data_IF_568251488787
#
_entry.id   IF_568251488787
#
_cell.length_a   1.000
_cell.length_b   1.000
_cell.length_c   1.000
_cell.angle_alpha   90.00
_cell.angle_beta   90.00
_cell.angle_gamma   90.00
#
_symmetry.space_group_name_H-M   'P 1'
#
loop_
_entity.id
_entity.type
_entity.pdbx_description
1 polymer ?
#
# COMPACT_ATOMS: atom_id res chain seq x y z
N UNK A 1 1.85 4.26 16.23
CA UNK A 1 2.82 4.50 15.37
C UNK A 1 2.09 5.69 14.36
N UNK A 2 2.37 6.54 13.94
CA UNK A 2 1.48 7.68 13.73
C UNK A 2 1.71 7.81 12.17
N UNK A 3 0.97 7.78 11.30
CA UNK A 3 1.04 7.93 9.74
C UNK A 3 0.02 9.22 9.58
N UNK A 4 0.64 9.73 8.25
CA UNK A 4 0.06 10.76 7.37
C UNK A 4 -0.72 10.06 6.34
N UNK A 5 -2.05 10.38 5.95
CA UNK A 5 -2.22 10.53 4.38
C UNK A 5 -2.03 11.39 3.11
N UNK A 6 -1.79 11.20 2.21
CA UNK A 6 -1.13 12.11 1.31
C UNK A 6 -1.76 11.78 0.30
N UNK A 7 -2.29 13.23 -0.98
CA UNK A 7 -2.37 12.70 -2.30
C UNK A 7 -1.29 13.58 -2.69
N UNK A 8 -0.72 13.02 -3.73
CA UNK A 8 0.60 13.31 -4.38
C UNK A 8 1.55 13.77 -2.82
N UNK A 9 2.24 15.34 -2.81
CA UNK A 9 2.76 15.58 -1.74
C UNK A 9 1.92 16.78 -0.89
N UNK A 10 0.63 16.54 -0.94
CA UNK A 10 -0.55 17.11 0.11
C UNK A 10 -0.91 16.68 0.83
N UNK A 11 -0.57 17.12 2.33
CA UNK A 11 -1.04 15.89 3.44
C UNK A 11 -2.59 16.32 3.63
N UNK A 12 -3.55 15.15 4.02
CA UNK A 12 -4.59 15.42 3.94
C UNK A 12 -5.05 14.82 5.30
N UNK A 13 -4.71 13.51 6.03
CA UNK A 13 -4.79 13.70 7.53
C UNK A 13 -4.14 12.75 8.42
N UNK A 14 -3.99 12.62 9.29
CA UNK A 14 -3.71 12.16 10.44
C UNK A 14 -3.83 10.52 11.27
N UNK A 15 -3.34 9.53 11.65
CA UNK A 15 -4.02 8.66 12.15
C UNK A 15 -2.85 7.90 12.67
N UNK A 16 -3.41 7.11 13.80
CA UNK A 16 -3.09 5.96 14.42
C UNK A 16 -2.75 4.66 13.87
N UNK A 17 -1.98 3.57 13.97
CA UNK A 17 -2.06 2.35 13.51
C UNK A 17 -1.24 1.59 14.82
N UNK A 18 -2.19 1.01 15.19
CA UNK A 18 -1.58 -0.22 16.42
C UNK A 18 -1.20 -1.22 15.91
N UNK A 19 -0.13 -1.90 16.95
CA UNK A 19 0.73 -3.65 16.97
C UNK A 19 -0.92 -4.24 15.87
N UNK A 20 -1.87 -4.15 16.47
CA UNK A 20 -2.96 -5.19 16.09
C UNK A 20 -3.83 -4.39 14.59
N UNK A 21 -3.02 -3.69 14.27
CA UNK A 21 -3.58 -2.73 12.73
C UNK A 21 -5.51 -2.43 13.14
N UNK A 22 -5.20 -2.16 14.38
CA UNK A 22 -6.55 -0.64 14.59
C UNK A 22 -5.93 0.52 13.78
N UNK A 23 -6.78 1.24 13.10
CA UNK A 23 -6.85 2.26 12.77
C UNK A 23 -7.49 3.51 13.99
N UNK A 24 -7.24 4.44 14.51
CA UNK A 24 -7.70 5.62 15.08
C UNK A 24 -7.43 7.19 14.34
N UNK A 25 -8.66 7.65 13.69
CA UNK A 25 -8.18 8.70 13.17
C UNK A 25 -7.97 10.28 14.27
N UNK A 26 -7.03 10.41 13.97
CA UNK A 26 -6.66 12.21 14.60
C UNK A 26 -7.04 13.24 13.90
N UNK A 27 -6.18 13.70 12.98
CA UNK A 27 -6.96 15.12 12.36
C UNK A 27 -7.28 15.38 10.84
N UNK A 28 -8.29 15.77 10.48
CA UNK A 28 -8.25 16.16 8.94
C UNK A 28 -7.27 17.83 8.70
N UNK A 29 -6.28 17.56 7.48
CA UNK A 29 -6.30 18.91 7.59
C UNK A 29 -6.76 19.37 6.18
N UNK A 30 -6.75 18.63 4.87
CA UNK A 30 -7.66 18.96 3.78
C UNK A 30 -8.49 17.88 2.92
N UNK A 31 -10.07 18.34 3.97
CA UNK A 31 -11.08 17.71 4.09
C UNK A 31 -11.05 17.51 2.20
N UNK A 32 -11.02 18.73 1.39
CA UNK A 32 -11.25 18.53 -0.24
C UNK A 32 -10.66 17.79 -0.90
N UNK A 33 -9.36 17.70 -0.22
CA UNK A 33 -8.48 16.19 -0.96
C UNK A 33 -8.93 14.62 -0.86
N UNK A 34 -9.97 14.75 0.47
CA UNK A 34 -10.56 13.23 0.79
C UNK A 34 -11.07 11.88 -0.31
N UNK A 35 -10.53 10.93 -0.23
CA UNK A 35 -11.34 10.12 -1.34
C UNK A 35 -12.86 10.19 -1.42
N UNK A 36 -13.26 10.18 -2.58
CA UNK A 36 -14.69 10.21 -2.87
C UNK A 36 -15.19 9.94 -2.04
N UNK A 37 -15.21 8.46 -1.86
CA UNK A 37 -16.56 7.63 -0.68
C UNK A 37 -16.09 7.93 0.84
N UNK A 38 -15.45 9.21 1.23
CA UNK A 38 -14.78 9.35 2.55
C UNK A 38 -14.64 10.61 2.55
N UNK A 39 -16.08 11.38 3.11
CA UNK A 39 -16.49 12.54 3.72
C UNK A 39 -16.26 12.89 4.97
N UNK A 40 -16.58 12.30 6.07
CA UNK A 40 -16.33 12.41 7.23
C UNK A 40 -15.86 11.19 7.85
N UNK A 41 -14.71 10.42 7.48
CA UNK A 41 -13.94 8.98 7.50
C UNK A 41 -13.80 9.20 9.24
N UNK A 42 -14.25 7.94 9.83
CA UNK A 42 -13.44 7.65 11.39
C UNK A 42 -12.72 6.31 10.98
N UNK A 43 -12.19 6.07 11.97
CA UNK A 43 -11.23 4.65 11.67
C UNK A 43 -11.79 3.87 11.66
N UNK A 44 -12.58 3.37 11.47
CA UNK A 44 -13.16 2.15 10.79
C UNK A 44 -13.17 2.32 9.19
N UNK A 45 -14.01 3.41 8.93
CA UNK A 45 -14.07 3.88 7.16
C UNK A 45 -12.50 3.72 6.61
N UNK A 46 -11.45 4.49 7.50
CA UNK A 46 -10.27 4.43 6.89
C UNK A 46 -9.34 3.32 6.79
N UNK A 47 -9.98 2.43 7.97
CA UNK A 47 -9.29 0.94 7.65
C UNK A 47 -9.70 -0.03 6.76
N UNK A 48 -10.75 -0.05 6.15
CA UNK A 48 -11.64 -0.31 5.19
C UNK A 48 -11.39 0.13 3.93
N UNK A 49 -10.87 1.44 3.82
CA UNK A 49 -10.70 1.93 2.41
C UNK A 49 -8.91 1.41 2.00
N UNK A 50 -7.95 1.55 3.18
CA UNK A 50 -6.59 1.51 2.89
C UNK A 50 -6.66 -0.08 2.83
N UNK A 51 -7.71 -1.18 3.31
CA UNK A 51 -7.60 -2.94 3.60
C UNK A 51 -7.57 -3.28 2.00
N UNK A 52 -8.73 -1.88 1.52
CA UNK A 52 -9.46 -2.03 -0.22
C UNK A 52 -7.85 -1.70 -1.10
N UNK A 53 -7.13 -1.74 -0.72
CA UNK A 53 -5.76 -1.15 -1.13
C UNK A 53 -4.79 -2.21 -1.60
N UNK A 54 -5.05 -3.61 -0.50
CA UNK A 54 -3.95 -4.65 -0.13
C UNK A 54 -3.96 -5.78 -1.42
N UNK A 55 -3.19 -6.35 -1.23
CA UNK A 55 -3.08 -8.17 -2.20
C UNK A 55 -4.01 -8.83 -1.44
N UNK A 56 -5.01 -9.59 -2.01
CA UNK A 56 -5.80 -10.37 -1.91
C UNK A 56 -5.15 -11.13 -1.01
N UNK A 57 -5.45 -11.73 0.40
CA UNK A 57 -4.63 -12.69 1.37
C UNK A 57 -5.13 -14.59 0.59
N UNK A 58 -5.82 -14.20 -0.52
CA UNK A 58 -6.62 -15.54 -1.34
C UNK A 58 -5.64 -15.81 -2.37
N UNK A 59 -4.65 -14.64 -2.79
CA UNK A 59 -3.65 -14.76 -4.09
C UNK A 59 -2.80 -15.84 -3.91
N UNK A 60 -2.65 -16.89 -4.98
CA UNK A 60 -1.52 -17.70 -4.70
C UNK A 60 -0.15 -16.97 -4.83
N UNK A 61 0.37 -18.03 -4.10
CA UNK A 61 2.06 -18.08 -3.57
C UNK A 61 2.66 -16.73 -2.26
N UNK A 62 0.93 -16.30 -1.95
CA UNK A 62 1.36 -15.01 -1.32
C UNK A 62 2.16 -15.72 0.37
N UNK A 63 2.02 -16.75 1.01
CA UNK A 63 2.65 -17.00 1.75
C UNK A 63 4.44 -17.49 1.39
N UNK A 64 4.68 -17.36 0.48
CA UNK A 64 6.04 -17.23 0.00
C UNK A 64 6.38 -15.54 0.67
N UNK A 65 5.95 -14.89 0.09
CA UNK A 65 5.75 -13.63 0.02
C UNK A 65 5.66 -12.86 1.50
N UNK A 66 5.05 -13.45 2.70
CA UNK A 66 4.85 -13.74 4.28
C UNK A 66 6.57 -14.18 4.67
N UNK A 67 6.94 -15.36 4.14
CA UNK A 67 8.13 -15.98 4.67
C UNK A 67 9.32 -15.05 4.24
N UNK A 68 9.13 -14.49 2.87
CA UNK A 68 10.51 -13.93 2.08
C UNK A 68 10.33 -12.31 3.20
N UNK A 69 9.52 -11.36 3.63
CA UNK A 69 9.20 -10.56 4.21
C UNK A 69 9.02 -10.36 5.40
N UNK A 70 9.10 -11.32 5.74
CA UNK A 70 9.01 -11.16 7.29
C UNK A 70 7.18 -10.63 7.93
N UNK A 71 6.02 -10.61 7.16
CA UNK A 71 4.88 -9.80 7.18
C UNK A 71 3.97 -11.12 7.46
N UNK A 72 2.86 -10.63 8.10
CA UNK A 72 2.02 -11.37 9.02
C UNK A 72 0.50 -11.34 8.10
N UNK A 73 0.73 -10.16 7.18
CA UNK A 73 -0.97 -10.11 6.28
C UNK A 73 -0.72 -9.31 5.05
N UNK A 74 -1.82 -9.58 4.45
CA UNK A 74 -1.86 -8.51 2.85
C UNK A 74 -1.32 -7.18 3.42
N UNK A 75 -1.96 -6.64 4.49
CA UNK A 75 -2.26 -4.88 4.93
C UNK A 75 -0.60 -5.05 5.52
N UNK A 76 -0.04 -5.97 6.18
CA UNK A 76 1.27 -5.36 6.39
C UNK A 76 1.89 -5.41 5.24
N UNK A 77 1.72 -5.85 4.43
CA UNK A 77 2.41 -5.54 3.10
C UNK A 77 1.81 -4.50 2.25
N UNK A 78 0.73 -4.26 2.50
CA UNK A 78 0.56 -3.09 1.54
C UNK A 78 1.52 -1.81 2.32
N UNK A 79 0.98 -1.74 3.59
CA UNK A 79 1.46 -0.77 4.50
C UNK A 79 3.23 -0.50 4.11
N UNK A 80 3.64 -1.64 4.19
CA UNK A 80 5.34 -1.60 3.67
C UNK A 80 5.27 -0.55 2.15
N UNK A 81 4.94 -0.94 1.47
CA UNK A 81 4.46 0.20 -0.12
C UNK A 81 3.55 1.26 0.18
N UNK A 82 3.96 1.28 1.24
CA UNK A 82 2.89 3.16 1.39
C UNK A 82 1.75 2.99 1.04
N UNK A 83 1.05 1.56 1.25
CA UNK A 83 -0.15 1.67 -0.11
C UNK A 83 -0.70 2.15 -1.27
N UNK A 84 0.47 2.52 -1.94
CA UNK A 84 0.37 3.31 -3.04
C UNK A 84 -0.13 2.22 -4.07
N UNK A 85 -1.04 3.05 -4.61
CA UNK A 85 -2.45 2.15 -5.83
C UNK A 85 -1.99 3.28 -7.36
N UNK A 86 -1.43 2.09 -8.31
CA UNK A 86 -1.44 2.51 -9.32
C UNK A 86 -3.34 3.21 -10.41
N UNK A 87 -3.91 3.11 -9.35
CA UNK A 87 -5.30 3.85 -10.23
C UNK A 87 -5.70 5.35 -9.44
N UNK A 88 -4.88 5.71 -8.42
CA UNK A 88 -4.83 7.07 -8.08
C UNK A 88 -3.75 7.65 -7.40
N UNK A 89 -3.61 8.62 -6.78
CA UNK A 89 -2.20 8.79 -6.03
C UNK A 89 -1.87 9.33 -4.41
N UNK A 90 -2.81 8.65 -4.03
CA UNK A 90 -2.81 8.50 -2.61
C UNK A 90 -2.19 7.35 -1.73
N UNK A 91 -1.00 7.47 -1.07
CA UNK A 91 -0.32 6.91 -0.16
C UNK A 91 -0.06 7.69 1.53
N UNK A 92 0.22 6.90 1.86
CA UNK A 92 0.65 6.97 3.41
C UNK A 92 2.71 6.85 3.88
N UNK A 93 2.69 7.63 4.69
CA UNK A 93 3.75 7.18 5.49
C UNK A 93 3.89 7.45 7.15
N UNK A 94 4.95 7.58 7.97
CA UNK A 94 5.23 8.17 9.40
C UNK A 94 5.93 9.91 8.65
N UNK A 95 5.24 10.27 9.72
CA UNK A 95 5.77 11.74 10.21
C UNK A 95 7.36 11.71 9.93
N UNK A 96 8.03 10.54 10.32
CA UNK A 96 9.49 10.86 10.20
C UNK A 96 9.98 10.27 9.09
N UNK A 97 9.49 9.64 7.91
CA UNK A 97 9.91 9.05 7.00
C UNK A 97 10.48 10.46 5.73
N UNK A 98 11.61 10.14 5.60
CA UNK A 98 11.79 11.43 4.28
C UNK A 98 11.29 11.03 3.13
N UNK A 99 10.67 10.36 2.76
CA UNK A 99 10.32 9.95 1.72
C UNK A 99 9.25 10.84 0.84
N UNK A 100 9.14 11.11 -0.46
CA UNK A 100 8.40 12.26 -1.38
C UNK A 100 7.36 11.37 -1.77
N UNK A 101 6.86 11.72 -2.49
CA UNK A 101 5.67 11.46 -3.74
C UNK A 101 6.45 10.57 -4.99
N UNK A 102 7.66 11.49 -5.07
CA UNK A 102 8.22 11.11 -6.74
C UNK A 102 9.11 10.26 -6.51
N UNK A 103 9.09 9.80 -5.23
CA UNK A 103 10.00 8.65 -5.16
C UNK A 103 9.27 7.15 -4.66
N UNK A 104 7.89 7.14 -4.37
CA UNK A 104 7.02 6.23 -4.52
C UNK A 104 5.79 5.90 -5.77
N UNK A 105 5.91 6.96 -6.37
CA UNK A 105 4.59 6.99 -7.65
C UNK A 105 5.41 5.55 -8.79
N UNK A 106 4.36 4.64 -8.48
CA UNK A 106 4.82 3.45 -9.56
C UNK A 106 5.32 3.99 -11.27
N UNK A 107 3.99 4.59 -11.61
CA UNK A 107 4.53 5.02 -13.01
C UNK A 107 5.89 6.07 -12.98
N UNK A 108 6.32 6.90 -12.18
CA UNK A 108 8.08 7.36 -12.26
C UNK A 108 8.85 6.32 -12.33
N UNK A 109 9.11 5.40 -11.31
CA UNK A 109 9.88 4.56 -10.90
C UNK A 109 9.51 2.90 -11.63
N UNK A 110 10.62 2.39 -11.49
CA UNK A 110 10.52 0.63 -11.50
C UNK A 110 9.90 -0.22 -10.87
N UNK A 111 9.27 -1.23 -11.47
CA UNK A 111 8.66 -2.16 -10.39
C UNK A 111 9.26 -3.31 -9.86
N UNK A 112 9.00 -4.25 -9.10
CA UNK A 112 9.76 -4.99 -7.93
C UNK A 112 9.65 -6.26 -9.18
N UNK A 113 10.08 -6.58 -10.73
CA UNK A 113 10.12 -8.20 -11.21
C UNK A 113 10.27 -9.35 -9.54
N UNK A 114 10.88 -9.21 -9.14
CA UNK A 114 11.13 -10.25 -7.77
C UNK A 114 9.60 -10.43 -7.53
N UNK A 115 8.93 -9.52 -7.19
CA UNK A 115 7.25 -10.04 -6.66
C UNK A 115 6.32 -10.26 -7.88
N UNK A 116 6.84 -9.32 -8.98
CA UNK A 116 5.65 -10.15 -9.76
C UNK A 116 6.16 -11.50 -10.78
N UNK A 117 7.61 -11.89 -10.47
CA UNK A 117 7.58 -13.22 -10.62
C UNK A 117 7.43 -14.80 -9.87
N UNK A 118 7.35 -14.04 -8.40
CA UNK A 118 6.88 -14.79 -7.41
C UNK A 118 5.42 -14.77 -6.99
N UNK A 119 4.60 -13.96 -7.66
CA UNK A 119 3.49 -13.89 -7.60
C UNK A 119 2.79 -15.01 -9.26
N UNK A 120 3.33 -14.30 -10.04
CA UNK A 120 2.87 -15.11 -11.27
C UNK A 120 3.78 -16.45 -11.29
N UNK A 121 4.78 -16.86 -11.14
CA UNK A 121 5.68 -18.25 -11.28
C UNK A 121 6.10 -18.73 -9.94
N UNK A 122 6.16 -18.13 -9.20
CA UNK A 122 6.74 -19.11 -7.77
C UNK A 122 8.28 -19.00 -8.17
N UNK A 123 8.77 -17.56 -8.72
CA UNK A 123 10.26 -17.70 -8.77
C UNK A 123 10.63 -16.32 -7.68
N UNK A 124 12.00 -16.50 -7.60
CA UNK A 124 12.57 -15.79 -6.48
C UNK A 124 14.17 -15.18 -7.39
N UNK A 125 13.70 -13.68 -7.59
CA UNK A 125 15.13 -12.68 -7.96
C UNK A 125 14.98 -11.45 -7.13
N UNK A 126 16.13 -11.02 -6.95
CA UNK A 126 16.54 -10.72 -5.79
C UNK A 126 15.95 -10.28 -4.67
N UNK A 127 16.23 -9.04 -3.96
CA UNK A 127 15.53 -8.63 -2.29
C UNK A 127 14.82 -7.47 -2.91
N UNK A 128 14.26 -6.73 -3.59
CA UNK A 128 13.68 -5.43 -3.69
C UNK A 128 11.75 -6.47 -3.75
N UNK A 129 11.19 -5.30 -2.54
CA UNK A 129 10.07 -5.79 -2.68
C UNK A 129 8.56 -4.46 -2.45
N UNK A 130 9.34 -3.43 -3.34
CA UNK A 130 8.28 -2.84 -3.38
C UNK A 130 7.77 -2.38 -5.11
N UNK A 131 6.66 -2.89 -5.24
CA UNK A 131 5.80 -3.75 -6.27
C UNK A 131 4.34 -3.12 -6.30
N UNK A 132 3.86 -2.57 -7.24
CA UNK A 132 2.20 -2.21 -6.93
C UNK A 132 1.54 -3.99 -6.85
N UNK A 133 2.13 -4.94 -7.20
CA UNK A 133 1.25 -6.22 -7.32
C UNK A 133 1.35 -6.09 -5.89
N UNK A 134 1.59 -5.66 -4.49
CA UNK A 134 1.51 -5.68 -2.94
C UNK A 134 -0.09 -4.86 -2.81
N UNK A 135 -0.26 -3.94 -3.87
CA UNK A 135 -1.19 -3.20 -3.61
C UNK A 135 -2.36 -3.60 -4.58
N UNK A 136 -2.10 -4.68 -5.36
CA UNK A 136 -3.57 -5.13 -6.40
C UNK A 136 -4.34 -6.27 -6.13
N UNK A 137 -5.58 -5.40 -6.25
CA UNK A 137 -6.86 -6.60 -5.47
C UNK A 137 -7.13 -7.88 -6.24
N UNK A 138 -7.92 -8.69 -6.20
CA UNK A 138 -7.91 -9.80 -6.84
C UNK A 138 -7.71 -11.32 -6.46
N UNK A 139 -7.70 -12.50 -6.68
CA UNK A 139 -7.55 -13.58 -6.11
C UNK A 139 -6.85 -14.23 -7.64
N UNK A 140 -7.05 -14.11 -8.42
CA UNK A 140 -6.28 -14.72 -9.74
C UNK A 140 -4.74 -14.69 -9.65
N UNK A 141 -3.98 -15.41 -10.09
CA UNK A 141 -2.64 -14.89 -10.59
C UNK A 141 -2.47 -13.89 -11.73
N UNK A 142 -1.51 -13.10 -10.92
CA UNK A 142 -1.32 -11.84 -12.01
C UNK A 142 -0.25 -10.99 -11.56
N UNK A 143 0.35 -10.36 -12.43
CA UNK A 143 1.81 -9.36 -11.68
C UNK A 143 1.60 -8.09 -12.96
N UNK A 144 2.13 -6.97 -12.48
CA UNK A 144 2.02 -5.46 -13.27
C UNK A 144 3.47 -5.62 -14.16
N UNK A 145 3.34 -5.10 -15.40
CA UNK A 145 4.65 -5.19 -15.94
C UNK A 145 4.73 -3.77 -16.79
N UNK A 146 5.83 -2.88 -16.83
CA UNK A 146 5.36 -1.59 -17.58
C UNK A 146 6.16 -2.18 -19.14
N UNK A 147 5.27 -1.48 -20.04
CA UNK A 147 5.31 -1.43 -21.72
C UNK A 147 6.35 -0.70 -21.94
N UNK A 148 7.35 -0.59 -22.64
CA UNK A 148 8.28 0.73 -22.94
C UNK A 148 7.69 1.00 -24.15
#
# INVERSE_FOLDING_TARGET
MDYLLFKKNDPILSFNLSKNNVVRMREIFTPELLPYNMQEPDGKQLKDWLQKRCISQSRPHIDKLYEITGKNSSFELSISCHCVNLTDCYWIKTEEDPVKWEDVDFRANGYSESVGNLLLKNEIYGNDFISPDLTTNGITEKAWKRIN
#
